data_IF_904495400034
#
_entry.id   IF_904495400034
#
_cell.length_a   1.000
_cell.length_b   1.000
_cell.length_c   1.000
_cell.angle_alpha   90.00
_cell.angle_beta   90.00
_cell.angle_gamma   90.00
#
_symmetry.space_group_name_H-M   'P 1'
#
loop_
_entity.id
_entity.type
_entity.pdbx_description
1 polymer ?
#
# COMPACT_ATOMS: atom_id res chain seq x y z
N UNK A 1 -19.16 -5.06 -26.74
CA UNK A 1 -19.23 -4.08 -25.78
C UNK A 1 -18.50 -3.87 -24.90
N UNK A 2 -17.67 -2.69 -24.83
CA UNK A 2 -16.66 -2.47 -24.25
C UNK A 2 -17.21 -1.57 -22.47
N UNK A 3 -17.57 -2.04 -21.80
CA UNK A 3 -17.83 -1.15 -20.55
C UNK A 3 -17.06 0.07 -20.71
N UNK A 4 -18.25 1.38 -20.87
CA UNK A 4 -17.02 2.62 -20.48
C UNK A 4 -17.10 2.87 -18.98
N UNK A 5 -15.85 2.72 -18.55
CA UNK A 5 -15.71 2.67 -17.19
C UNK A 5 -15.55 3.67 -16.58
N UNK A 6 -16.51 4.52 -15.61
CA UNK A 6 -17.42 5.63 -15.74
C UNK A 6 -15.78 6.38 -14.84
N UNK A 7 -14.80 6.01 -14.61
CA UNK A 7 -13.18 6.87 -14.22
C UNK A 7 -12.47 5.90 -14.26
N UNK A 8 -11.00 6.26 -14.81
CA UNK A 8 -9.68 5.51 -14.83
C UNK A 8 -9.39 5.02 -13.53
N UNK A 9 -9.53 6.35 -12.77
CA UNK A 9 -8.84 6.35 -11.17
C UNK A 9 -10.41 6.76 -10.29
N UNK A 10 -11.16 5.31 -9.46
CA UNK A 10 -12.11 5.11 -8.49
C UNK A 10 -11.81 5.95 -6.96
N UNK A 11 -11.07 6.16 -6.66
CA UNK A 11 -10.79 5.57 -5.23
C UNK A 11 -9.39 6.83 -5.21
N UNK A 12 -8.96 7.27 -4.07
CA UNK A 12 -7.74 8.11 -3.31
C UNK A 12 -6.89 7.15 -2.51
N UNK A 13 -6.08 7.55 -2.78
CA UNK A 13 -4.76 5.81 -1.37
C UNK A 13 -3.78 7.10 -1.10
N UNK A 14 -3.42 6.61 0.24
CA UNK A 14 -2.13 7.56 0.66
C UNK A 14 -1.06 6.92 0.70
N UNK A 15 -0.14 7.61 -0.17
CA UNK A 15 1.83 6.57 -0.01
C UNK A 15 2.38 7.31 1.28
N UNK A 16 3.08 6.12 2.46
CA UNK A 16 4.41 6.16 3.37
C UNK A 16 5.34 5.85 3.21
N UNK A 17 6.38 6.01 3.40
CA UNK A 17 7.42 5.66 3.73
C UNK A 17 8.00 5.66 5.06
N UNK A 18 8.79 4.49 5.26
CA UNK A 18 9.33 4.09 6.65
C UNK A 18 10.78 4.48 6.66
N UNK A 19 10.82 5.40 7.32
CA UNK A 19 12.26 6.12 7.88
C UNK A 19 12.65 5.79 8.84
N UNK A 20 14.25 5.42 9.02
CA UNK A 20 15.38 5.10 10.10
C UNK A 20 15.71 6.03 10.84
N UNK A 21 15.85 6.67 11.56
CA UNK A 21 16.25 8.20 12.38
C UNK A 21 16.88 7.57 13.78
N UNK A 22 18.33 8.05 13.84
CA UNK A 22 19.26 7.47 14.54
C UNK A 22 18.49 7.99 16.55
N UNK A 23 18.64 7.37 16.98
CA UNK A 23 17.98 7.35 18.63
C UNK A 23 18.63 7.84 19.22
N UNK A 24 20.14 8.17 19.22
CA UNK A 24 20.99 8.45 20.25
C UNK A 24 21.73 7.66 20.83
N UNK A 25 20.99 6.62 20.75
CA UNK A 25 21.47 5.19 22.06
C UNK A 25 22.33 4.14 21.29
N UNK A 26 22.58 4.65 20.11
CA UNK A 26 23.08 3.40 19.41
C UNK A 26 21.94 2.51 18.29
N UNK A 27 20.92 2.96 18.59
CA UNK A 27 19.64 2.30 17.87
C UNK A 27 19.41 2.97 16.71
N UNK A 28 18.26 2.94 15.86
CA UNK A 28 17.75 3.57 14.96
C UNK A 28 15.94 3.30 15.63
N UNK A 29 15.11 4.42 15.82
CA UNK A 29 14.05 4.79 15.59
C UNK A 29 12.85 4.71 14.26
N UNK A 30 12.00 3.98 14.20
CA UNK A 30 11.12 3.34 13.07
C UNK A 30 10.05 4.53 13.12
N UNK A 31 10.02 5.33 12.02
CA UNK A 31 9.30 6.39 11.65
C UNK A 31 8.39 6.23 10.79
N UNK A 32 6.89 6.74 10.78
CA UNK A 32 6.39 6.38 8.73
C UNK A 32 6.22 8.08 9.13
N UNK A 33 6.17 8.36 7.64
CA UNK A 33 5.54 9.66 6.75
C UNK A 33 4.98 9.69 5.93
N UNK A 34 4.15 10.49 6.14
CA UNK A 34 3.20 10.49 4.79
C UNK A 34 3.80 10.92 3.40
N UNK A 35 4.10 10.61 2.56
CA UNK A 35 4.70 11.11 1.40
C UNK A 35 3.43 12.18 0.64
N UNK A 36 2.59 11.63 0.31
CA UNK A 36 1.55 11.89 -0.47
C UNK A 36 -0.24 11.08 -0.73
N UNK A 37 -0.94 11.89 -1.11
CA UNK A 37 -2.32 11.79 -1.86
C UNK A 37 -2.29 11.21 -3.25
N UNK A 38 -2.62 10.17 -3.56
CA UNK A 38 -3.21 9.40 -4.99
C UNK A 38 -4.14 9.29 -5.47
N UNK A 39 -4.56 9.51 -6.95
CA UNK A 39 -5.36 8.43 -7.28
C UNK A 39 -5.27 7.75 -7.52
N UNK A 40 -6.09 6.34 -7.38
CA UNK A 40 -6.12 4.97 -8.11
C UNK A 40 -7.09 4.66 -8.33
N UNK A 41 -6.62 3.43 -9.05
CA UNK A 41 -8.20 2.01 -9.51
C UNK A 41 -7.81 1.13 -8.64
N UNK A 42 -8.58 0.88 -7.73
CA UNK A 42 -9.01 -0.43 -6.75
C UNK A 42 -9.05 -1.53 -7.71
N UNK A 43 -8.17 -2.42 -8.02
CA UNK A 43 -8.97 -3.88 -8.53
C UNK A 43 -9.71 -5.00 -7.35
N UNK A 44 -10.39 -5.53 -7.76
CA UNK A 44 -11.22 -6.52 -6.20
C UNK A 44 -9.83 -7.00 -5.47
N UNK A 45 -10.62 -7.11 -4.14
CA UNK A 45 -9.24 -7.49 -2.97
C UNK A 45 -9.49 -8.92 -3.33
N UNK A 46 -8.90 -9.42 -2.37
CA UNK A 46 -8.47 -10.99 -2.55
C UNK A 46 -8.23 -11.60 -1.17
N UNK A 47 -9.18 -12.15 -0.44
CA UNK A 47 -8.65 -12.57 0.88
C UNK A 47 -8.18 -14.60 0.70
N UNK A 48 -7.46 -14.47 1.20
CA UNK A 48 -6.94 -15.66 1.16
C UNK A 48 -6.58 -16.20 2.80
N UNK A 49 -6.63 -17.90 3.14
CA UNK A 49 -6.27 -18.29 4.40
C UNK A 49 -4.78 -18.70 4.43
N UNK A 50 -3.86 -18.85 4.96
CA UNK A 50 -2.65 -19.41 4.78
C UNK A 50 -2.26 -20.32 6.26
N UNK A 51 -1.93 -21.45 6.37
CA UNK A 51 -1.40 -21.63 7.40
C UNK A 51 0.23 -22.24 7.64
N UNK A 52 0.58 -21.34 9.02
CA UNK A 52 2.16 -21.49 9.13
C UNK A 52 2.08 -22.02 10.40
N UNK A 53 3.14 -22.56 10.51
CA UNK A 53 3.61 -23.29 12.35
C UNK A 53 2.20 -23.79 12.91
N UNK A 54 1.04 -24.18 12.45
CA UNK A 54 0.07 -24.65 13.09
C UNK A 54 -1.17 -23.67 13.16
N UNK A 55 -0.67 -22.15 13.04
CA UNK A 55 -1.19 -20.93 13.26
C UNK A 55 -1.95 -20.80 11.90
N UNK A 56 -3.16 -20.33 11.43
CA UNK A 56 -4.14 -20.05 10.68
C UNK A 56 -4.19 -18.46 10.53
N UNK A 57 -3.74 -17.80 9.34
CA UNK A 57 -3.27 -16.60 9.40
C UNK A 57 -4.35 -15.79 7.97
N UNK A 58 -5.30 -14.45 8.32
CA UNK A 58 -6.17 -14.21 7.24
C UNK A 58 -4.92 -13.26 6.75
N UNK A 59 -5.48 -13.43 5.02
CA UNK A 59 -4.02 -12.43 4.38
C UNK A 59 -5.42 -11.40 3.07
N UNK A 60 -5.39 -10.81 3.32
CA UNK A 60 -6.05 -9.66 2.33
C UNK A 60 -5.10 -9.18 1.36
N UNK A 61 -4.85 -9.10 0.27
CA UNK A 61 -4.52 -8.60 -1.18
C UNK A 61 -5.19 -7.65 -1.66
N UNK A 62 -4.77 -6.70 -1.74
CA UNK A 62 -5.37 -5.63 -2.58
C UNK A 62 -4.39 -5.14 -3.40
N UNK A 63 -4.64 -4.90 -5.09
CA UNK A 63 -3.85 -4.06 -5.70
C UNK A 63 -4.84 -2.82 -6.33
N UNK A 64 -3.96 -1.84 -6.47
CA UNK A 64 -4.06 -0.49 -6.92
C UNK A 64 -3.54 -0.47 -8.35
N UNK A 65 -3.79 0.11 -9.31
CA UNK A 65 -3.70 0.62 -10.51
C UNK A 65 -3.49 2.26 -10.33
N UNK A 66 -1.70 2.97 -10.91
CA UNK A 66 -1.65 4.54 -10.38
C UNK A 66 -1.33 4.91 -12.16
N UNK A 67 -0.75 6.04 -12.11
CA UNK A 67 0.39 7.07 -12.93
C UNK A 67 1.35 6.39 -12.32
N UNK A 68 2.49 6.13 -13.55
CA UNK A 68 3.65 5.51 -13.39
C UNK A 68 4.53 6.55 -12.48
N UNK A 69 4.09 8.19 -13.02
CA UNK A 69 4.94 9.09 -12.00
C UNK A 69 4.61 9.52 -11.11
N UNK A 70 3.43 8.70 -9.78
CA UNK A 70 2.92 9.20 -8.31
C UNK A 70 3.79 8.22 -7.68
N UNK A 71 4.60 7.03 -8.14
CA UNK A 71 5.79 6.61 -6.58
C UNK A 71 6.73 6.97 -7.37
N UNK A 72 7.36 7.21 -6.41
CA UNK A 72 8.89 6.63 -5.59
C UNK A 72 9.40 6.08 -5.45
N UNK A 73 11.13 5.70 -5.00
CA UNK A 73 11.53 4.42 -5.03
C UNK A 73 11.42 3.97 -3.75
N UNK A 74 11.12 4.83 -2.73
CA UNK A 74 11.30 4.64 -0.95
C UNK A 74 9.89 4.24 -0.59
N UNK A 75 8.83 3.94 -1.39
CA UNK A 75 7.44 4.03 -0.81
C UNK A 75 7.22 2.64 -0.59
N UNK A 76 7.13 2.62 0.86
CA UNK A 76 6.83 1.20 1.90
C UNK A 76 5.11 0.81 1.73
N UNK A 77 4.98 1.47 2.33
CA UNK A 77 3.11 1.05 2.52
C UNK A 77 2.27 2.09 1.95
N UNK A 78 0.92 1.22 1.52
CA UNK A 78 -0.01 2.31 1.26
C UNK A 78 -1.19 2.16 2.23
N UNK A 79 -1.92 3.55 2.68
CA UNK A 79 -3.25 3.58 3.70
C UNK A 79 -4.29 3.98 2.60
N UNK A 80 -5.34 2.74 2.95
CA UNK A 80 -6.36 3.02 2.34
C UNK A 80 -7.67 2.58 3.03
N UNK A 81 -8.37 4.02 3.58
CA UNK A 81 -9.88 3.32 4.24
C UNK A 81 -9.11 3.42 5.68
N UNK A 82 -8.14 3.71 6.35
CA UNK A 82 -7.18 3.73 7.09
C UNK A 82 -7.24 2.31 7.64
N UNK A 83 -6.84 1.37 6.81
CA UNK A 83 -5.85 0.23 6.85
C UNK A 83 -4.50 0.43 6.17
N UNK A 84 -3.24 -0.25 6.55
CA UNK A 84 -1.98 0.13 6.07
C UNK A 84 -2.06 -1.20 5.06
N UNK A 85 -1.52 -1.24 4.38
CA UNK A 85 -1.22 -2.73 3.21
C UNK A 85 0.41 -1.78 2.88
N UNK A 86 1.39 -3.27 2.80
CA UNK A 86 2.58 -3.91 2.69
C UNK A 86 2.69 -3.60 1.13
N UNK A 87 3.23 -3.02 0.49
CA UNK A 87 3.99 -3.03 -0.87
C UNK A 87 4.72 -4.44 -0.83
N UNK A 88 4.08 -5.56 -2.00
CA UNK A 88 4.90 -6.47 -2.07
C UNK A 88 5.50 -6.63 -3.09
N UNK A 89 4.91 -5.66 -4.51
CA UNK A 89 5.44 -5.92 -5.91
C UNK A 89 4.77 -4.73 -6.27
N UNK A 90 5.34 -4.04 -6.97
CA UNK A 90 5.24 -2.79 -8.48
C UNK A 90 5.37 -3.79 -9.51
N UNK A 91 4.36 -3.49 -10.43
CA UNK A 91 4.63 -4.45 -12.10
C UNK A 91 4.12 -2.99 -13.09
N UNK A 92 4.74 -3.24 -14.04
CA UNK A 92 4.61 -2.24 -14.92
C UNK A 92 3.67 -2.69 -15.76
N UNK A 93 2.30 -2.32 -15.98
CA UNK A 93 1.34 -2.38 -16.73
C UNK A 93 1.52 -2.52 -18.55
N UNK A 94 0.87 -3.27 -19.21
CA UNK A 94 1.19 -3.38 -20.81
C UNK A 94 0.71 -1.81 -21.33
N UNK A 95 0.43 -1.04 -20.68
CA UNK A 95 0.45 0.64 -20.79
C UNK A 95 1.70 1.29 -20.22
N UNK A 96 2.79 1.62 -21.03
CA UNK A 96 4.24 2.36 -20.45
C UNK A 96 3.84 3.54 -18.99
N UNK A 97 2.68 3.46 -19.28
CA UNK A 97 2.31 4.66 -18.81
C UNK A 97 1.94 4.72 -16.88
N UNK A 98 1.07 3.44 -16.83
CA UNK A 98 0.58 3.07 -15.50
C UNK A 98 1.32 1.69 -14.55
N UNK A 99 1.21 1.73 -13.20
CA UNK A 99 1.82 0.49 -12.77
C UNK A 99 0.87 0.04 -11.66
N UNK A 100 1.25 -1.50 -11.62
CA UNK A 100 -0.05 -2.29 -10.75
C UNK A 100 0.88 -2.36 -9.31
N UNK A 101 0.38 -1.51 -8.17
CA UNK A 101 1.11 -2.11 -6.79
C UNK A 101 0.16 -2.82 -6.42
N UNK A 102 0.72 -4.01 -6.50
CA UNK A 102 0.31 -5.47 -5.31
C UNK A 102 0.36 -5.17 -4.12
N UNK A 103 -0.41 -4.78 -2.98
CA UNK A 103 -0.14 -4.79 -1.35
C UNK A 103 -0.74 -6.07 -0.78
N UNK A 104 -0.42 -6.13 0.80
CA UNK A 104 -0.85 -6.75 1.55
C UNK A 104 -1.28 -6.20 2.58
N UNK A 105 -2.46 -6.78 3.48
CA UNK A 105 -2.13 -6.87 4.94
C UNK A 105 -2.74 -7.96 5.98
N UNK A 106 -1.98 -8.11 6.17
CA UNK A 106 -1.57 -9.13 6.98
C UNK A 106 -2.12 -9.10 8.45
N UNK A 107 -3.01 -8.10 8.95
CA UNK A 107 -3.49 -8.04 9.74
C UNK A 107 -5.14 -7.57 9.53
N UNK A 108 -6.22 -7.96 9.78
CA UNK A 108 -7.41 -7.05 8.92
C UNK A 108 -7.92 -6.14 10.12
N UNK A 109 -6.93 -5.59 10.89
CA UNK A 109 -6.98 -4.83 12.28
C UNK A 109 -6.33 -3.40 11.66
N UNK A 110 -7.58 -2.40 11.34
CA UNK A 110 -7.49 -1.08 11.48
C UNK A 110 -5.93 -0.86 12.59
N UNK A 111 -5.10 -0.52 11.57
CA UNK A 111 -3.56 0.08 12.23
C UNK A 111 -3.85 1.49 12.44
N UNK A 112 -3.47 2.02 13.67
CA UNK A 112 -3.18 3.38 14.19
C UNK A 112 -2.79 3.96 13.04
N UNK A 113 -3.26 5.22 12.55
CA UNK A 113 -2.67 5.68 11.61
C UNK A 113 -1.28 6.24 12.05
N UNK A 114 -0.04 6.30 11.59
CA UNK A 114 0.95 6.45 12.61
C UNK A 114 0.66 7.93 12.53
N UNK A 115 0.94 8.47 13.53
CA UNK A 115 0.95 9.87 14.21
C UNK A 115 2.68 9.98 13.13
N UNK A 116 2.09 11.44 12.69
CA UNK A 116 3.88 11.62 12.51
C UNK A 116 4.08 12.15 13.77
N UNK A 117 5.44 11.92 14.10
CA UNK A 117 6.49 12.53 15.50
C UNK A 117 6.67 13.96 15.36
N UNK A 118 6.24 14.70 16.25
CA UNK A 118 6.15 15.87 16.41
C UNK A 118 7.40 16.20 16.97
#
# INVERSE_FOLDING_TARGET
MIPIEARKYNCMIELWEVTKVQDGYGGNTVQNEKITDIYARRIEPRATNYSTGGQVFDKYDQSFIIRKREIDSNVNFVVFNGYQYTIQNIELTQLETQIRINCVNPKALKQPIPTPSV
#
